data_IF_573038280185
#
_entry.id   IF_573038280185
#
_cell.length_a   1.000
_cell.length_b   1.000
_cell.length_c   1.000
_cell.angle_alpha   90.00
_cell.angle_beta   90.00
_cell.angle_gamma   90.00
#
_symmetry.space_group_name_H-M   'P 1'
#
loop_
_entity.id
_entity.type
_entity.pdbx_description
1 polymer ?
#
# COMPACT_ATOMS: atom_id res chain seq x y z
N UNK A 1 43.33 21.80 9.50
CA UNK A 1 41.87 21.45 10.02
C UNK A 1 41.21 20.95 8.98
N UNK A 2 41.30 19.81 8.72
CA UNK A 2 40.53 18.76 7.29
C UNK A 2 39.02 18.93 7.80
N UNK A 3 38.28 20.12 7.05
CA UNK A 3 36.81 20.09 6.92
C UNK A 3 36.21 18.61 6.17
N UNK A 4 36.36 17.94 7.44
CA UNK A 4 35.22 17.14 7.02
C UNK A 4 33.78 16.81 6.59
N UNK A 5 33.24 17.27 5.49
CA UNK A 5 31.83 17.49 5.28
C UNK A 5 31.38 16.30 5.70
N UNK A 6 30.83 16.22 6.58
CA UNK A 6 29.89 15.11 7.36
C UNK A 6 28.62 15.30 6.61
N UNK A 7 27.77 14.91 5.51
CA UNK A 7 26.89 14.55 4.37
C UNK A 7 25.96 14.06 5.63
N UNK A 8 25.24 14.42 6.50
CA UNK A 8 24.56 13.25 6.80
C UNK A 8 22.76 14.08 7.24
N UNK A 9 21.16 13.13 6.61
CA UNK A 9 20.67 13.73 6.69
C UNK A 9 19.56 13.48 8.00
N UNK A 10 20.57 13.49 8.88
CA UNK A 10 20.46 13.34 10.59
C UNK A 10 19.46 14.86 11.46
N UNK A 11 19.79 16.10 10.71
CA UNK A 11 19.86 17.29 11.09
C UNK A 11 18.90 17.92 10.00
N UNK A 12 17.95 18.18 9.80
CA UNK A 12 16.64 19.02 8.97
C UNK A 12 16.25 19.97 10.45
N UNK A 13 16.32 21.11 10.32
CA UNK A 13 15.36 22.03 10.95
C UNK A 13 13.55 21.71 10.84
N UNK A 14 13.21 21.34 10.32
CA UNK A 14 11.50 21.27 10.53
C UNK A 14 11.07 20.65 9.41
N UNK A 15 10.29 19.71 9.73
CA UNK A 15 9.27 19.41 8.64
C UNK A 15 7.55 20.20 9.17
N UNK A 16 6.81 20.33 8.10
CA UNK A 16 5.57 20.74 8.30
C UNK A 16 4.66 20.43 7.58
N UNK A 17 3.84 19.72 7.33
CA UNK A 17 2.64 19.37 6.43
C UNK A 17 1.11 19.44 6.51
N UNK A 18 0.65 18.90 5.66
CA UNK A 18 -0.94 18.71 5.71
C UNK A 18 -1.49 16.77 5.15
N UNK A 19 -2.44 16.69 5.48
CA UNK A 19 -3.31 15.75 5.28
C UNK A 19 -4.66 15.90 4.57
N UNK A 20 -5.66 15.61 3.81
CA UNK A 20 -6.47 15.56 3.56
C UNK A 20 -7.00 13.91 2.63
N UNK A 21 -7.17 13.20 2.53
CA UNK A 21 -8.01 11.80 2.72
C UNK A 21 -8.97 10.75 2.85
N UNK A 22 -9.69 10.40 1.88
CA UNK A 22 -10.86 9.67 1.45
C UNK A 22 -10.68 8.29 0.61
N UNK A 23 -10.96 7.27 1.76
CA UNK A 23 -11.64 6.21 1.37
C UNK A 23 -12.89 5.89 1.27
N UNK A 24 -13.18 4.94 -0.01
CA UNK A 24 -14.18 4.41 -0.59
C UNK A 24 -14.36 2.80 -0.75
N UNK A 25 -14.90 2.13 0.71
CA UNK A 25 -15.28 0.91 0.59
C UNK A 25 -16.67 0.73 -0.44
N UNK A 26 -16.54 -0.04 -1.35
CA UNK A 26 -17.75 -0.31 -1.87
C UNK A 26 -17.95 -1.93 -2.30
N UNK A 27 -19.00 -2.67 -2.57
CA UNK A 27 -19.40 -3.90 -2.75
C UNK A 27 -20.70 -3.99 -3.23
N UNK A 28 -21.19 -4.30 -4.80
CA UNK A 28 -22.07 -5.01 -5.47
C UNK A 28 -22.34 -5.60 -6.21
N UNK A 29 -22.90 -6.80 -6.31
CA UNK A 29 -22.83 -8.04 -6.99
C UNK A 29 -21.79 -8.60 -6.93
N UNK A 30 -20.93 -8.86 -8.20
CA UNK A 30 -19.26 -9.45 -8.87
C UNK A 30 -18.59 -8.41 -7.97
N UNK A 31 -18.69 -7.33 -8.03
CA UNK A 31 -17.79 -6.12 -7.67
C UNK A 31 -17.14 -6.37 -6.58
N UNK A 32 -16.42 -5.79 -5.94
CA UNK A 32 -15.38 -5.54 -4.21
C UNK A 32 -14.75 -4.36 -4.70
N UNK A 33 -14.82 -3.21 -4.43
CA UNK A 33 -13.42 -2.45 -4.56
C UNK A 33 -12.95 -1.58 -3.30
N UNK A 34 -12.26 -1.29 -2.74
CA UNK A 34 -11.40 -0.20 -1.87
C UNK A 34 -10.46 0.56 -2.50
N UNK A 35 -10.81 1.84 -2.67
CA UNK A 35 -10.28 3.02 -3.19
C UNK A 35 -9.62 4.02 -2.08
N UNK A 36 -8.56 4.30 -2.34
CA UNK A 36 -8.22 5.70 -1.58
C UNK A 36 -7.63 6.61 -2.31
N UNK A 37 -7.70 7.83 -1.83
CA UNK A 37 -7.39 8.91 -2.92
C UNK A 37 -7.05 10.01 -1.57
N UNK A 38 -6.03 10.59 -1.44
CA UNK A 38 -5.37 11.58 -0.45
C UNK A 38 -4.18 12.56 -1.57
N UNK A 39 -4.79 14.03 -0.76
CA UNK A 39 -3.69 15.00 -0.77
C UNK A 39 -3.06 15.27 0.32
N UNK A 40 -1.61 15.45 -0.10
CA UNK A 40 -0.82 15.59 0.82
C UNK A 40 -0.13 17.11 0.35
N UNK A 41 0.45 17.72 1.68
CA UNK A 41 1.18 18.68 1.12
C UNK A 41 2.29 18.37 2.35
N UNK A 42 3.83 18.40 2.08
CA UNK A 42 5.05 18.14 3.08
C UNK A 42 5.80 19.31 2.79
N UNK A 43 6.84 20.62 3.41
CA UNK A 43 7.53 21.04 3.86
C UNK A 43 9.00 21.11 4.81
N UNK A 44 9.80 20.17 4.04
CA UNK A 44 10.39 20.18 4.95
C UNK A 44 11.67 21.25 4.48
N UNK A 45 12.38 22.17 5.51
CA UNK A 45 12.72 23.15 5.61
C UNK A 45 14.34 22.58 6.27
N UNK A 46 15.46 23.86 5.88
CA UNK A 46 16.82 24.02 6.31
C UNK A 46 17.32 24.56 5.94
N UNK A 47 18.40 25.34 6.63
CA UNK A 47 19.20 26.66 6.37
C UNK A 47 20.18 26.61 5.30
N UNK A 48 20.78 25.75 5.49
CA UNK A 48 21.52 25.04 4.60
C UNK A 48 21.16 24.11 3.41
N UNK A 49 19.64 23.67 2.69
CA UNK A 49 19.08 23.57 1.86
C UNK A 49 18.54 24.77 0.47
N UNK A 50 19.13 24.70 -0.46
CA UNK A 50 18.24 25.27 -1.47
C UNK A 50 17.09 24.77 -1.55
N UNK A 51 16.18 25.59 -1.04
CA UNK A 51 14.41 25.50 -0.69
C UNK A 51 14.07 25.21 -2.44
N UNK A 52 13.31 24.52 -2.95
CA UNK A 52 12.25 23.89 -3.69
C UNK A 52 10.96 24.44 -2.93
N UNK A 53 10.22 25.48 -4.02
CA UNK A 53 8.62 25.28 -3.78
C UNK A 53 8.25 23.91 -3.40
N UNK A 54 7.74 23.72 -2.10
CA UNK A 54 7.08 23.37 -1.82
C UNK A 54 5.73 22.69 -2.55
N UNK A 55 5.45 21.74 -3.34
CA UNK A 55 3.81 21.53 -4.25
C UNK A 55 3.02 20.31 -3.18
N UNK A 56 2.27 20.27 -3.44
CA UNK A 56 0.96 19.31 -2.94
C UNK A 56 1.39 18.00 -4.18
N UNK A 57 0.84 16.67 -3.36
CA UNK A 57 1.21 15.62 -4.48
C UNK A 57 -0.26 15.23 -3.80
N UNK A 58 -0.76 13.94 -4.54
CA UNK A 58 -2.10 13.04 -5.04
C UNK A 58 -1.01 11.32 -4.54
N UNK A 59 -1.57 10.96 -3.66
CA UNK A 59 -1.14 9.50 -3.50
C UNK A 59 -3.00 8.63 -3.77
N UNK A 60 -3.10 7.86 -4.35
CA UNK A 60 -3.84 7.25 -4.53
C UNK A 60 -3.65 5.70 -4.46
N UNK A 61 -4.64 4.96 -3.92
CA UNK A 61 -4.76 3.43 -4.29
C UNK A 61 -5.79 2.86 -4.28
N UNK A 62 -6.01 1.87 -5.10
CA UNK A 62 -6.96 1.12 -5.43
C UNK A 62 -7.19 -0.53 -5.42
N UNK A 63 -7.67 -1.09 -4.87
CA UNK A 63 -7.93 -2.70 -5.03
C UNK A 63 -9.21 -2.77 -5.71
N UNK A 64 -9.24 -3.80 -6.50
CA UNK A 64 -10.88 -3.99 -7.30
C UNK A 64 -10.48 -5.61 -7.53
N UNK A 65 -11.61 -6.50 -7.29
CA UNK A 65 -11.83 -7.74 -6.53
C UNK A 65 -13.62 -7.96 -7.86
N UNK A 66 -13.14 -8.54 -9.03
CA UNK A 66 -14.21 -9.20 -9.79
C UNK A 66 -14.38 -10.70 -9.09
N UNK A 67 -15.84 -10.94 -9.05
CA UNK A 67 -15.96 -12.58 -9.27
C UNK A 67 -16.96 -12.75 -10.76
N UNK A 68 -15.31 -13.40 -11.65
CA UNK A 68 -15.88 -13.85 -12.69
C UNK A 68 -16.19 -14.73 -13.20
N UNK A 69 -16.51 -15.74 -12.04
CA UNK A 69 -16.95 -17.30 -12.37
C UNK A 69 -17.19 -18.17 -11.15
N UNK A 70 -18.17 -18.65 -10.72
CA UNK A 70 -18.14 -19.77 -9.42
C UNK A 70 -16.30 -20.19 -9.14
N UNK A 71 -16.12 -19.52 -7.97
CA UNK A 71 -15.32 -19.96 -6.94
C UNK A 71 -13.89 -19.37 -7.56
N UNK A 72 -14.34 -18.43 -8.01
CA UNK A 72 -12.78 -17.51 -9.44
C UNK A 72 -13.14 -15.58 -9.16
N UNK A 73 -12.14 -15.70 -8.33
CA UNK A 73 -12.00 -14.21 -8.25
C UNK A 73 -10.90 -13.26 -9.38
N UNK A 74 -10.56 -12.29 -9.64
CA UNK A 74 -9.66 -11.73 -10.84
C UNK A 74 -9.60 -10.59 -9.51
N UNK A 75 -8.42 -9.96 -9.20
CA UNK A 75 -8.12 -8.57 -8.22
C UNK A 75 -7.12 -7.93 -8.93
N UNK A 76 -7.58 -6.97 -9.32
CA UNK A 76 -6.42 -5.63 -9.94
C UNK A 76 -6.52 -3.95 -9.25
N UNK A 77 -5.25 -3.74 -9.02
CA UNK A 77 -4.96 -2.83 -8.14
C UNK A 77 -3.54 -2.24 -8.34
N UNK A 78 -3.69 -1.47 -7.23
CA UNK A 78 -2.59 -1.11 -7.03
C UNK A 78 -1.88 0.64 -6.56
N UNK A 79 -1.22 1.81 -6.32
CA UNK A 79 -0.99 2.27 -6.09
C UNK A 79 0.15 3.46 -7.01
N UNK A 80 -0.55 4.98 -6.69
CA UNK A 80 0.51 6.29 -7.54
C UNK A 80 1.05 7.16 -6.67
N UNK A 81 1.51 7.92 -6.98
CA UNK A 81 1.67 8.85 -6.22
C UNK A 81 2.47 9.91 -6.94
N UNK A 82 1.60 11.32 -7.25
CA UNK A 82 2.49 12.62 -8.30
C UNK A 82 4.02 12.50 -7.84
N UNK A 83 4.69 13.42 -8.89
CA UNK A 83 5.95 13.99 -8.32
C UNK A 83 5.51 15.00 -7.43
N UNK A 84 6.17 15.27 -6.32
CA UNK A 84 6.47 16.15 -4.95
C UNK A 84 7.60 16.61 -5.44
N UNK A 85 7.78 17.87 -4.61
CA UNK A 85 8.50 18.60 -4.50
C UNK A 85 8.31 19.36 -2.67
N UNK A 86 9.08 18.57 -1.74
CA UNK A 86 9.04 18.46 -0.27
C UNK A 86 9.34 19.61 0.42
N UNK A 87 10.00 21.10 -0.20
CA UNK A 87 11.52 21.89 0.20
C UNK A 87 12.41 21.36 -0.09
N UNK A 88 13.04 20.86 0.64
CA UNK A 88 14.50 20.16 0.34
C UNK A 88 14.65 19.43 -0.77
N UNK A 89 13.99 18.44 -0.77
CA UNK A 89 13.42 16.87 -1.97
C UNK A 89 13.13 17.28 -2.69
N UNK A 90 13.02 16.92 -4.24
CA UNK A 90 11.92 16.85 -5.42
C UNK A 90 12.00 15.11 -5.20
N UNK A 91 10.94 14.83 -5.66
CA UNK A 91 11.26 13.21 -5.65
C UNK A 91 10.07 12.95 -6.96
N UNK A 92 10.40 11.88 -7.66
CA UNK A 92 9.61 11.29 -8.97
C UNK A 92 8.16 11.06 -8.83
N UNK A 93 7.88 10.85 -9.47
CA UNK A 93 6.22 10.38 -9.86
C UNK A 93 6.18 8.39 -9.90
N UNK A 94 5.18 7.56 -9.42
CA UNK A 94 5.52 5.99 -9.80
C UNK A 94 3.61 5.67 -9.85
N UNK A 95 3.62 4.84 -10.55
CA UNK A 95 2.55 4.19 -10.24
C UNK A 95 2.86 2.44 -10.57
N UNK A 96 2.81 1.77 -9.46
CA UNK A 96 2.37 0.54 -9.50
C UNK A 96 1.37 -0.27 -9.54
N UNK A 97 1.43 -1.24 -10.36
CA UNK A 97 -0.09 -2.02 -10.60
C UNK A 97 0.26 -3.20 -10.49
N UNK A 98 -0.31 -3.66 -9.39
CA UNK A 98 -1.11 -5.14 -9.06
C UNK A 98 -1.63 -5.74 -9.71
N UNK A 99 -2.14 -7.14 -10.26
CA UNK A 99 -2.82 -8.10 -10.45
C UNK A 99 -2.73 -10.09 -9.86
N UNK A 100 -3.98 -10.59 -9.64
CA UNK A 100 -4.25 -11.67 -9.40
C UNK A 100 -5.58 -12.34 -9.74
N UNK A 101 -5.11 -13.37 -9.85
CA UNK A 101 -6.22 -14.84 -10.02
C UNK A 101 -6.04 -15.63 -9.02
N UNK A 102 -7.54 -15.67 -8.42
CA UNK A 102 -7.73 -16.81 -7.36
C UNK A 102 -8.68 -17.54 -7.75
N UNK A 103 -8.61 -18.99 -7.62
CA UNK A 103 -9.44 -19.83 -7.68
C UNK A 103 -9.54 -20.76 -6.43
N UNK A 104 -10.62 -21.20 -5.94
CA UNK A 104 -11.06 -22.24 -5.35
C UNK A 104 -11.77 -23.51 -5.69
N UNK A 105 -10.93 -25.00 -5.68
CA UNK A 105 -11.39 -26.23 -6.13
C UNK A 105 -12.11 -26.69 -5.10
N UNK A 106 -13.28 -27.99 -4.66
CA UNK A 106 -13.38 -28.51 -4.45
C UNK A 106 -13.99 -28.02 -2.91
N UNK A 107 -14.06 -26.88 -2.82
CA UNK A 107 -14.35 -25.83 -1.45
C UNK A 107 -13.55 -25.58 -0.61
N UNK A 108 -12.30 -26.17 -0.84
CA UNK A 108 -11.42 -26.40 -0.15
C UNK A 108 -9.64 -25.82 -0.33
N UNK A 109 -9.43 -26.09 -1.46
CA UNK A 109 -8.17 -25.91 -2.54
C UNK A 109 -8.14 -24.55 -2.71
N UNK A 110 -7.41 -23.54 -2.35
CA UNK A 110 -7.32 -22.16 -3.16
C UNK A 110 -6.07 -22.33 -3.44
N UNK A 111 -6.13 -22.51 -4.83
CA UNK A 111 -5.26 -21.72 -5.97
C UNK A 111 -5.19 -20.17 -6.27
N UNK A 112 -3.72 -19.41 -5.90
CA UNK A 112 -3.58 -17.99 -6.43
C UNK A 112 -2.50 -17.74 -7.40
N UNK A 113 -2.62 -17.30 -8.21
CA UNK A 113 -1.32 -16.57 -9.05
C UNK A 113 -1.76 -14.82 -8.28
N UNK A 114 -0.59 -14.22 -8.38
CA UNK A 114 -0.35 -12.39 -8.03
C UNK A 114 0.82 -12.34 -8.69
N UNK A 115 0.78 -10.92 -10.01
CA UNK A 115 1.56 -10.52 -10.08
C UNK A 115 1.91 -8.99 -9.49
N UNK A 116 3.15 -8.84 -8.86
CA UNK A 116 3.21 -7.37 -7.89
C UNK A 116 4.37 -6.61 -9.15
N UNK A 117 3.94 -5.32 -9.06
CA UNK A 117 4.76 -4.38 -9.61
C UNK A 117 4.82 -4.41 -11.34
N UNK A 118 3.78 -4.85 -11.86
CA UNK A 118 4.15 -5.13 -13.45
C UNK A 118 4.95 -4.50 -14.33
N UNK A 119 4.40 -2.79 -13.83
CA UNK A 119 4.99 -1.64 -14.38
C UNK A 119 6.39 -1.79 -14.32
N UNK A 120 6.92 -2.37 -13.74
CA UNK A 120 8.49 -1.99 -13.21
C UNK A 120 8.86 -0.73 -12.84
N UNK A 121 7.70 0.08 -11.65
CA UNK A 121 7.87 1.38 -11.19
C UNK A 121 8.23 1.26 -10.13
N UNK A 122 8.64 0.79 -9.62
CA UNK A 122 9.10 0.93 -7.86
C UNK A 122 10.46 1.35 -8.04
N UNK A 123 10.64 2.05 -9.01
CA UNK A 123 12.21 2.99 -8.97
C UNK A 123 11.72 4.74 -7.90
N UNK A 124 12.64 4.74 -6.84
CA UNK A 124 12.25 5.65 -6.28
C UNK A 124 13.58 6.95 -6.29
N UNK A 125 13.20 7.80 -6.91
CA UNK A 125 14.47 9.34 -7.28
C UNK A 125 14.32 10.62 -6.72
N UNK A 126 15.25 10.27 -5.71
CA UNK A 126 15.07 11.58 -5.02
C UNK A 126 16.25 12.31 -5.77
N UNK A 127 16.48 14.15 -5.32
CA UNK A 127 17.17 14.64 -5.59
C UNK A 127 17.56 16.04 -4.67
N UNK A 128 18.76 16.64 -4.56
CA UNK A 128 18.61 17.40 -3.03
C UNK A 128 19.67 18.51 -3.30
N UNK A 129 19.95 19.57 -2.70
CA UNK A 129 21.07 20.40 -2.66
C UNK A 129 21.03 21.11 -1.60
N UNK A 130 21.84 21.05 -0.82
CA UNK A 130 22.08 21.10 0.79
C UNK A 130 24.05 21.56 0.96
N UNK A 131 24.22 22.30 1.46
CA UNK A 131 25.35 22.74 1.91
C UNK A 131 26.74 23.07 0.21
N UNK A 132 26.04 23.33 -0.82
CA UNK A 132 26.34 23.90 -2.15
C UNK A 132 26.48 21.81 -2.89
N UNK A 133 26.40 20.97 -2.24
CA UNK A 133 26.73 19.87 -2.74
C UNK A 133 24.88 19.32 -3.01
N UNK A 134 25.35 19.22 -4.49
CA UNK A 134 23.91 18.35 -4.96
C UNK A 134 23.76 16.89 -5.66
N UNK A 135 22.76 16.59 -4.72
CA UNK A 135 22.89 14.92 -4.48
C UNK A 135 21.69 14.59 -5.68
N UNK A 136 21.78 13.65 -6.64
CA UNK A 136 20.77 12.86 -7.02
C UNK A 136 20.95 11.35 -6.71
N UNK A 137 19.62 10.53 -6.61
CA UNK A 137 19.99 9.42 -6.02
C UNK A 137 19.12 8.51 -6.95
N UNK A 138 18.91 6.98 -6.37
CA UNK A 138 18.04 5.93 -7.41
C UNK A 138 18.33 5.25 -6.57
N UNK A 139 16.91 4.80 -6.07
CA UNK A 139 16.98 3.53 -5.38
C UNK A 139 16.27 2.46 -5.63
N UNK A 140 16.44 1.44 -6.48
CA UNK A 140 16.10 0.13 -7.47
C UNK A 140 15.02 -0.45 -6.29
N UNK A 141 13.98 -1.02 -6.20
CA UNK A 141 13.27 -1.76 -5.63
C UNK A 141 12.86 -3.17 -6.49
N UNK A 142 13.52 -4.68 -6.07
CA UNK A 142 12.92 -5.54 -6.93
C UNK A 142 11.74 -6.05 -6.49
N UNK A 143 10.79 -4.93 -7.07
CA UNK A 143 9.38 -5.85 -6.42
C UNK A 143 8.74 -5.91 -7.86
N UNK A 144 9.27 -6.26 -8.93
CA UNK A 144 8.07 -6.86 -9.79
C UNK A 144 8.14 -8.58 -9.51
N UNK A 145 7.19 -9.14 -8.79
CA UNK A 145 7.19 -10.31 -8.29
C UNK A 145 6.19 -11.18 -9.23
N UNK A 146 5.75 -12.43 -9.29
CA UNK A 146 5.12 -13.80 -9.52
C UNK A 146 4.95 -14.66 -8.56
N UNK A 147 4.09 -14.39 -8.03
CA UNK A 147 3.83 -15.33 -6.44
C UNK A 147 2.98 -16.10 -6.86
N UNK A 148 2.84 -17.71 -6.33
CA UNK A 148 1.96 -18.49 -6.79
C UNK A 148 1.50 -19.06 -5.12
N UNK A 149 0.52 -19.01 -4.76
CA UNK A 149 -0.08 -19.87 -3.53
C UNK A 149 -1.07 -21.23 -3.70
N UNK A 150 -1.24 -22.05 -2.97
CA UNK A 150 -1.68 -23.15 -2.53
C UNK A 150 -2.26 -22.55 -1.36
N UNK A 151 -3.68 -22.92 -0.55
CA UNK A 151 -3.95 -23.40 0.84
C UNK A 151 -4.85 -23.86 0.61
N UNK A 152 -4.75 -25.38 1.51
CA UNK A 152 -5.71 -26.08 1.70
C UNK A 152 -6.71 -26.42 2.92
N UNK A 153 -7.68 -26.02 3.26
CA UNK A 153 -8.16 -26.40 4.68
C UNK A 153 -9.17 -27.57 4.78
N UNK A 154 -8.54 -27.95 6.15
CA UNK A 154 -8.77 -29.60 6.49
C UNK A 154 -10.30 -29.40 7.48
N UNK A 155 -10.86 -29.99 7.44
CA UNK A 155 -12.35 -30.20 8.13
C UNK A 155 -13.75 -29.54 7.26
N UNK A 156 -14.55 -29.49 8.42
CA UNK A 156 -15.73 -28.92 7.52
C UNK A 156 -15.36 -27.56 7.87
N UNK A 157 -16.24 -27.47 6.61
CA UNK A 157 -16.03 -25.44 6.41
C UNK A 157 -17.07 -24.82 7.24
N UNK A 158 -16.38 -23.80 8.00
CA UNK A 158 -17.24 -23.05 8.82
C UNK A 158 -18.39 -22.43 8.92
N UNK A 159 -19.01 -22.19 7.76
CA UNK A 159 -20.37 -22.13 7.26
C UNK A 159 -21.40 -23.55 7.33
N UNK A 160 -21.15 -24.52 7.22
CA UNK A 160 -21.33 -25.67 7.73
C UNK A 160 -21.39 -26.43 8.56
N UNK A 161 -20.59 -25.48 9.68
CA UNK A 161 -20.49 -26.05 11.38
C UNK A 161 -21.72 -25.31 11.65
N UNK A 162 -23.17 -25.91 11.86
CA UNK A 162 -23.98 -25.44 12.79
C UNK A 162 -22.95 -25.95 14.77
N UNK A 163 -22.91 -24.78 14.53
CA UNK A 163 -21.88 -24.56 16.05
C UNK A 163 -23.02 -24.60 17.34
N UNK A 164 -23.55 -25.94 17.47
CA UNK A 164 -24.26 -26.41 18.56
C UNK A 164 -23.24 -25.74 19.89
N UNK A 165 -23.87 -24.54 20.67
CA UNK A 165 -22.98 -24.50 21.43
C UNK A 165 -23.90 -25.26 22.67
N UNK A 166 -22.92 -26.11 23.14
CA UNK A 166 -23.55 -26.74 24.25
C UNK A 166 -23.69 -26.20 25.72
N UNK A 167 -24.54 -26.02 25.91
CA UNK A 167 -24.65 -24.94 26.92
C UNK A 167 -24.35 -25.82 28.12
N UNK A 168 -23.17 -25.54 29.09
CA UNK A 168 -23.18 -26.80 30.26
C UNK A 168 -23.32 -25.80 31.24
N UNK A 169 -23.72 -24.64 31.39
CA UNK A 169 -24.08 -24.07 32.95
C UNK A 169 -25.78 -24.72 32.87
N UNK A 170 -25.54 -25.56 33.79
CA UNK A 170 -26.99 -25.94 34.66
C UNK A 170 -27.75 -24.63 35.15
N UNK A 171 -27.26 -23.36 35.29
CA UNK A 171 -27.70 -22.76 36.02
C UNK A 171 -28.36 -20.98 35.02
N UNK A 172 -28.48 -21.15 33.75
CA UNK A 172 -28.79 -20.54 33.10
C UNK A 172 -30.91 -20.14 33.34
N UNK A 173 -31.29 -21.13 34.23
CA UNK A 173 -32.41 -21.33 34.87
C UNK A 173 -33.04 -20.95 35.69
N UNK A 174 -32.01 -20.48 36.41
CA UNK A 174 -32.19 -19.83 37.81
C UNK A 174 -32.72 -18.88 38.86
N UNK A 175 -32.54 -17.60 37.31
CA UNK A 175 -33.61 -16.43 38.09
C UNK A 175 -34.69 -16.24 36.96
N UNK A 176 -36.03 -16.65 37.58
CA UNK A 176 -37.11 -16.12 37.51
C UNK A 176 -37.21 -15.31 38.39
#
# INVERSE_FOLDING_TARGET
MDSAATLSPINLERESGFYVGVTLPFSYKLWTSTTSLSFNYNKIKDASAVLTMAKPYIYAYTDQQLKVAKDTIVSFGGWMMTERNEGVYTRNAMVVVNASVTKTFFEKLQCAIRLNDITKAMNFEESYAINGVEAKGVYFVDAREIAFSMKYTFGNNASSSKFKNKDVDENLDRIK
#
